data_IF_337955149063
#
_entry.id   IF_337955149063
#
_cell.length_a   1.000
_cell.length_b   1.000
_cell.length_c   1.000
_cell.angle_alpha   90.00
_cell.angle_beta   90.00
_cell.angle_gamma   90.00
#
_symmetry.space_group_name_H-M   'P 1'
#
loop_
_entity.id
_entity.type
_entity.pdbx_description
1 polymer ?
#
# COMPACT_ATOMS: atom_id res chain seq x y z
N UNK A 1 -4.34 13.27 -10.27
CA UNK A 1 -3.72 12.93 -8.42
C UNK A 1 -2.56 12.80 -8.29
N UNK A 2 -1.34 13.09 -7.42
CA UNK A 2 -0.02 12.82 -7.49
C UNK A 2 0.00 11.47 -6.48
N UNK A 3 0.30 10.29 -6.98
CA UNK A 3 0.51 9.11 -5.68
C UNK A 3 1.33 9.83 -4.67
N UNK A 4 1.26 9.98 -3.43
CA UNK A 4 2.28 9.82 -1.93
C UNK A 4 3.16 9.16 -2.63
N UNK A 5 4.48 9.79 -3.04
CA UNK A 5 5.69 9.16 -3.12
C UNK A 5 6.26 9.33 -1.74
N UNK A 6 6.97 8.40 -1.45
CA UNK A 6 8.04 8.53 -0.03
C UNK A 6 9.74 8.27 -0.21
N UNK A 7 10.06 9.35 -0.40
CA UNK A 7 11.17 9.25 -0.80
C UNK A 7 12.73 9.52 0.89
N UNK A 8 13.57 8.44 0.30
CA UNK A 8 14.45 8.51 1.18
C UNK A 8 15.93 8.30 0.23
N UNK A 9 16.80 9.07 1.57
CA UNK A 9 18.04 9.55 0.75
C UNK A 9 19.15 8.96 1.93
N UNK A 10 20.03 7.92 1.10
CA UNK A 10 21.21 7.31 1.72
C UNK A 10 22.58 8.19 1.31
N UNK A 11 23.22 8.11 2.56
CA UNK A 11 24.45 9.04 2.92
C UNK A 11 24.56 10.61 3.28
N UNK A 12 23.24 10.51 3.91
CA UNK A 12 23.36 12.27 4.88
C UNK A 12 23.56 11.35 5.95
N UNK A 13 24.16 12.42 7.17
CA UNK A 13 24.49 12.41 8.44
C UNK A 13 22.98 13.16 9.29
N UNK A 14 22.92 12.85 10.13
CA UNK A 14 21.81 13.50 11.34
C UNK A 14 21.78 15.23 11.15
N UNK A 15 23.15 15.68 10.91
CA UNK A 15 22.72 16.97 10.62
C UNK A 15 22.45 17.47 9.25
N UNK A 16 21.49 16.62 7.87
CA UNK A 16 21.46 16.63 7.13
C UNK A 16 22.88 16.93 5.80
N UNK A 17 24.10 16.67 6.28
CA UNK A 17 25.62 16.74 5.84
C UNK A 17 25.74 15.88 5.01
N UNK A 18 25.95 15.74 3.86
CA UNK A 18 26.41 15.09 2.97
C UNK A 18 27.57 14.09 3.65
N UNK A 19 27.29 12.77 3.70
CA UNK A 19 28.82 11.54 4.26
C UNK A 19 28.88 11.22 2.82
N UNK A 20 28.17 11.14 1.92
CA UNK A 20 28.18 10.21 0.71
C UNK A 20 28.50 8.45 0.99
N UNK A 21 28.13 7.76 0.00
CA UNK A 21 28.05 6.15 -0.18
C UNK A 21 29.10 6.38 -1.44
N UNK A 22 29.35 4.80 -1.54
CA UNK A 22 30.55 4.12 -2.47
C UNK A 22 29.57 3.39 -3.30
N UNK A 23 29.48 4.32 -4.34
CA UNK A 23 28.42 3.25 -5.29
C UNK A 23 29.28 3.15 -6.68
N UNK A 24 29.62 1.46 -6.66
CA UNK A 24 29.73 0.70 -7.48
C UNK A 24 28.87 0.24 -8.88
N UNK A 25 29.82 -0.37 -9.65
CA UNK A 25 28.97 -1.21 -11.02
C UNK A 25 27.49 -1.76 -10.45
N UNK A 26 27.30 -2.55 -9.46
CA UNK A 26 26.28 -3.29 -9.21
C UNK A 26 25.70 -2.92 -7.95
N UNK A 27 26.03 -1.93 -7.40
CA UNK A 27 25.12 -1.59 -6.31
C UNK A 27 23.54 -0.73 -6.21
N UNK A 28 22.95 -0.60 -7.38
CA UNK A 28 22.01 -0.28 -7.44
C UNK A 28 20.83 -1.47 -8.04
N UNK A 29 21.78 -2.25 -8.73
CA UNK A 29 21.07 -3.53 -9.11
C UNK A 29 20.87 -4.18 -7.62
N UNK A 30 21.85 -5.06 -6.74
CA UNK A 30 21.92 -5.07 -5.99
C UNK A 30 20.94 -4.67 -4.68
N UNK A 31 21.06 -3.57 -4.53
CA UNK A 31 19.99 -2.71 -3.72
C UNK A 31 18.39 -2.88 -4.23
N UNK A 32 18.04 -2.94 -5.44
CA UNK A 32 16.76 -2.74 -6.09
C UNK A 32 16.57 -4.30 -5.87
N UNK A 33 17.03 -5.16 -6.17
CA UNK A 33 16.74 -6.84 -6.20
C UNK A 33 16.80 -7.33 -4.51
N UNK A 34 17.39 -6.73 -3.41
CA UNK A 34 17.54 -7.05 -2.36
C UNK A 34 16.14 -6.09 -1.75
N UNK A 35 15.59 -5.49 -2.05
CA UNK A 35 14.50 -4.76 -1.49
C UNK A 35 12.89 -5.64 -1.92
N UNK A 36 12.97 -5.54 -3.74
CA UNK A 36 12.29 -6.31 -4.15
C UNK A 36 11.43 -7.82 -3.61
N UNK A 37 13.02 -8.52 -3.01
CA UNK A 37 13.40 -10.05 -3.38
C UNK A 37 12.58 -10.29 -1.40
N UNK A 38 12.61 -9.47 -0.85
CA UNK A 38 12.48 -9.45 0.44
C UNK A 38 11.08 -8.85 0.94
N UNK A 39 10.22 -8.49 -0.42
CA UNK A 39 8.86 -7.27 0.25
C UNK A 39 7.56 -8.89 -0.24
N UNK A 40 7.26 -8.43 0.66
CA UNK A 40 6.14 -9.34 0.12
C UNK A 40 4.49 -8.63 0.63
N UNK A 41 3.75 -8.01 -0.47
CA UNK A 41 3.73 -7.79 -2.20
C UNK A 41 4.82 -7.38 -2.10
N UNK A 42 5.36 -7.08 -3.29
CA UNK A 42 6.63 -6.84 -4.18
C UNK A 42 6.44 -5.20 -4.26
N UNK A 43 7.38 -4.39 -3.85
CA UNK A 43 7.31 -2.96 -3.86
C UNK A 43 8.27 -3.23 -5.18
N UNK A 44 8.51 -2.10 -6.32
CA UNK A 44 9.11 -2.04 -7.59
C UNK A 44 10.05 -0.66 -6.75
N UNK A 45 10.58 -0.06 -6.18
CA UNK A 45 11.55 1.38 -5.93
C UNK A 45 11.90 2.00 -7.37
N UNK A 46 11.78 3.48 -7.09
CA UNK A 46 13.00 4.24 -8.57
C UNK A 46 13.66 4.30 -7.59
N UNK A 47 14.95 3.94 -8.04
CA UNK A 47 16.40 4.10 -7.01
C UNK A 47 17.53 4.78 -7.92
N UNK A 48 17.86 5.83 -7.57
CA UNK A 48 19.09 6.64 -8.35
C UNK A 48 19.96 7.20 -7.75
N UNK A 49 21.13 7.27 -7.95
CA UNK A 49 22.69 8.01 -7.75
C UNK A 49 22.04 9.32 -7.89
N UNK A 50 22.73 10.40 -7.18
CA UNK A 50 22.46 11.22 -6.85
C UNK A 50 24.05 12.21 -6.15
N UNK A 51 24.89 12.84 -7.40
CA UNK A 51 25.59 13.30 -7.21
C UNK A 51 25.89 14.88 -6.62
N UNK A 52 26.63 15.11 -5.59
CA UNK A 52 26.68 16.67 -4.88
C UNK A 52 27.93 16.74 -4.40
N UNK A 53 28.58 18.17 -4.56
CA UNK A 53 29.82 17.97 -3.80
C UNK A 53 31.09 17.19 -3.96
N UNK A 54 31.37 16.60 -4.77
CA UNK A 54 32.27 15.06 -5.35
C UNK A 54 31.64 14.25 -4.18
N UNK A 55 30.40 14.08 -3.98
CA UNK A 55 29.61 12.85 -2.73
C UNK A 55 28.65 12.32 -3.65
N UNK A 56 28.50 10.68 -3.59
CA UNK A 56 27.54 10.31 -4.09
C UNK A 56 26.47 10.01 -2.97
N UNK A 57 25.35 10.38 -3.61
CA UNK A 57 23.69 9.80 -2.82
C UNK A 57 23.08 8.81 -3.32
N UNK A 58 22.37 7.73 -2.70
CA UNK A 58 20.95 7.07 -3.48
C UNK A 58 20.07 8.13 -2.77
N UNK A 59 18.85 8.35 -4.02
CA UNK A 59 17.95 8.22 -3.59
C UNK A 59 16.69 6.66 -3.85
N UNK A 60 15.64 6.86 -3.26
CA UNK A 60 14.93 5.66 -3.23
C UNK A 60 13.60 5.92 -2.88
N UNK A 61 12.80 6.10 -4.04
CA UNK A 61 11.54 6.75 -4.33
C UNK A 61 10.51 5.55 -4.12
N UNK A 62 9.58 5.78 -3.41
CA UNK A 62 9.09 4.67 -3.33
C UNK A 62 7.45 4.69 -3.32
N UNK A 63 6.14 4.29 -4.18
CA UNK A 63 4.67 4.90 -4.46
C UNK A 63 3.83 4.19 -3.64
N UNK A 64 3.00 5.02 -3.00
CA UNK A 64 2.21 4.25 -2.22
C UNK A 64 1.53 3.28 -2.92
N UNK A 65 1.54 2.01 -2.21
CA UNK A 65 0.70 0.59 -2.73
C UNK A 65 -0.63 0.72 -2.18
N UNK A 66 -1.20 0.23 -2.82
CA UNK A 66 -2.85 -0.10 -2.13
C UNK A 66 -2.96 -1.41 -2.06
N UNK A 67 -1.69 -2.30 -1.62
CA UNK A 67 -1.67 -3.88 -1.46
C UNK A 67 -1.37 -3.94 0.19
N UNK A 68 -1.70 -3.06 0.68
CA UNK A 68 -0.87 -2.87 2.03
C UNK A 68 -1.71 -3.97 3.34
N UNK A 69 -1.21 -4.39 3.84
CA UNK A 69 -0.03 -4.36 4.62
C UNK A 69 0.95 -5.26 3.47
N UNK A 70 2.52 -4.56 3.72
CA UNK A 70 3.71 -5.35 3.17
C UNK A 70 4.57 -6.06 4.19
N UNK A 71 4.54 -7.07 4.39
CA UNK A 71 6.06 -7.86 4.72
C UNK A 71 7.33 -6.98 4.78
N UNK A 72 8.27 -7.22 5.38
CA UNK A 72 10.15 -7.55 5.10
C UNK A 72 10.01 -8.89 5.73
N UNK A 73 10.87 -9.95 4.56
CA UNK A 73 11.44 -10.96 5.12
C UNK A 73 9.94 -11.71 6.38
N UNK A 74 9.32 -11.73 5.79
CA UNK A 74 7.98 -12.66 6.02
C UNK A 74 7.78 -11.57 7.66
N UNK A 75 7.70 -10.59 8.02
CA UNK A 75 7.06 -9.76 9.24
C UNK A 75 6.66 -8.31 8.63
N UNK A 76 5.29 -8.06 8.99
CA UNK A 76 5.20 -6.82 8.72
C UNK A 76 5.65 -5.27 9.94
N UNK A 77 5.83 -4.77 9.33
CA UNK A 77 6.55 -3.00 10.48
C UNK A 77 5.84 -2.62 10.13
N UNK A 78 5.10 -1.45 11.07
CA UNK A 78 4.77 0.08 10.82
C UNK A 78 5.40 1.01 11.27
N UNK A 79 5.70 2.06 10.52
CA UNK A 79 6.11 3.20 10.86
C UNK A 79 5.38 4.38 11.97
N UNK A 80 6.10 4.85 12.67
CA UNK A 80 5.24 5.68 13.86
C UNK A 80 6.41 6.57 14.24
N UNK A 81 5.82 7.94 13.75
CA UNK A 81 6.58 8.76 13.48
C UNK A 81 8.05 8.81 12.67
N UNK A 82 9.15 9.08 13.50
CA UNK A 82 10.58 8.50 12.71
C UNK A 82 10.73 6.92 12.75
N UNK A 83 10.36 6.45 13.95
CA UNK A 83 10.60 5.09 14.14
C UNK A 83 9.79 4.15 13.06
N UNK A 84 10.57 3.20 13.00
CA UNK A 84 9.74 1.59 12.32
C UNK A 84 9.92 0.43 13.74
N UNK A 85 8.57 -0.04 13.80
CA UNK A 85 8.37 -1.02 14.56
C UNK A 85 7.96 -2.28 13.64
N UNK A 86 7.74 -3.49 14.64
CA UNK A 86 7.39 -4.69 13.99
C UNK A 86 5.63 -4.23 14.65
N UNK A 87 4.72 -4.81 12.95
CA UNK A 87 3.48 -4.74 13.65
C UNK A 87 2.75 -5.84 14.71
N UNK A 88 2.05 -5.14 15.50
CA UNK A 88 0.77 -6.51 16.45
C UNK A 88 0.15 -7.01 15.72
N UNK A 89 0.07 -8.74 15.95
CA UNK A 89 -1.05 -9.36 15.78
C UNK A 89 -2.39 -8.40 15.10
N UNK A 90 -2.63 -7.86 16.15
CA UNK A 90 -4.04 -6.96 16.11
C UNK A 90 -4.33 -6.00 15.33
N UNK A 91 -3.10 -5.17 14.84
CA UNK A 91 -3.06 -4.16 13.56
C UNK A 91 -2.59 -4.46 12.43
N UNK A 92 -2.11 -6.03 12.51
CA UNK A 92 -2.10 -6.58 11.24
C UNK A 92 -3.33 -7.32 10.55
N UNK A 93 -4.02 -7.58 11.45
CA UNK A 93 -5.32 -7.81 11.19
C UNK A 93 -6.34 -7.10 10.76
N UNK A 94 -6.58 -5.87 11.25
CA UNK A 94 -7.06 -4.57 11.43
C UNK A 94 -7.22 -4.36 9.96
N UNK A 95 -5.60 -4.29 9.60
CA UNK A 95 -5.40 -3.25 7.84
C UNK A 95 -5.99 -4.58 7.21
N UNK A 96 -5.84 -5.92 7.20
CA UNK A 96 -6.08 -6.57 6.51
C UNK A 96 -7.64 -6.39 6.73
N UNK A 97 -8.73 -7.05 7.37
CA UNK A 97 -10.04 -6.20 7.68
C UNK A 97 -10.25 -5.26 6.57
N UNK A 98 -9.56 -3.88 7.13
CA UNK A 98 -9.79 -2.47 5.90
C UNK A 98 -9.88 -2.75 4.39
N UNK A 99 -8.48 -4.08 4.43
CA UNK A 99 -8.16 -4.47 2.76
C UNK A 99 -9.23 -5.29 2.34
N UNK A 100 -9.81 -5.86 3.24
CA UNK A 100 -11.40 -6.57 2.19
C UNK A 100 -12.80 -6.01 2.69
N UNK A 101 -12.54 -4.60 3.30
CA UNK A 101 -14.22 -4.43 3.94
C UNK A 101 -14.76 -4.04 2.26
N UNK A 102 -14.56 -3.69 1.33
CA UNK A 102 -15.23 -3.65 0.08
C UNK A 102 -16.00 -4.97 0.14
N UNK A 103 -15.18 -6.28 -0.09
CA UNK A 103 -16.09 -7.72 -0.24
C UNK A 103 -16.17 -7.85 0.82
N UNK A 104 -16.28 -7.58 1.74
CA UNK A 104 -16.91 -8.28 2.85
C UNK A 104 -18.27 -7.53 3.01
N UNK A 105 -18.92 -6.80 2.70
CA UNK A 105 -20.16 -6.15 3.00
C UNK A 105 -21.46 -6.83 2.63
N UNK A 106 -22.15 -7.31 3.78
CA UNK A 106 -23.16 -8.11 3.02
C UNK A 106 -24.08 -8.00 2.13
N UNK A 107 -24.21 -6.52 1.66
CA UNK A 107 -24.80 -5.99 0.01
C UNK A 107 -24.19 -7.42 -1.38
N UNK A 108 -22.67 -7.21 -0.75
CA UNK A 108 -21.83 -7.98 -1.78
C UNK A 108 -22.09 -9.13 -1.80
N UNK A 109 -22.58 -9.87 -0.92
CA UNK A 109 -22.66 -11.59 -0.40
C UNK A 109 -23.45 -11.97 -1.46
N UNK A 110 -22.96 -13.45 -1.85
CA UNK A 110 -24.11 -13.90 -2.93
C UNK A 110 -24.56 -14.89 -2.02
N UNK A 111 -26.53 -13.70 -1.94
CA UNK A 111 -27.26 -14.85 -1.15
C UNK A 111 -27.20 -16.33 -1.51
N UNK A 112 -26.36 -17.45 -1.29
CA UNK A 112 -26.32 -18.62 -1.31
C UNK A 112 -28.02 -19.14 -0.92
N UNK A 113 -28.38 -20.19 -1.79
CA UNK A 113 -29.67 -20.63 -2.07
C UNK A 113 -31.34 -19.74 -1.95
N UNK A 114 -30.83 -18.95 -2.34
CA UNK A 114 -31.46 -17.92 -3.02
C UNK A 114 -31.67 -17.57 -4.84
N UNK A 115 -32.89 -17.60 -4.82
CA UNK A 115 -33.46 -17.64 -6.72
C UNK A 115 -34.07 -16.18 -6.84
N UNK A 116 -33.97 -16.03 -8.17
CA UNK A 116 -34.64 -14.91 -8.54
C UNK A 116 -36.21 -15.42 -8.31
N UNK A 117 -36.56 -16.10 -7.98
CA UNK A 117 -38.09 -16.62 -7.50
C UNK A 117 -38.26 -16.59 -5.95
N UNK A 118 -37.71 -16.39 -5.59
CA UNK A 118 -37.25 -15.62 -3.85
C UNK A 118 -37.81 -14.22 -4.00
N UNK A 119 -37.73 -13.39 -4.56
CA UNK A 119 -37.74 -12.25 -4.86
C UNK A 119 -39.24 -11.61 -5.34
N UNK A 120 -39.62 -10.86 -4.16
CA UNK A 120 -41.11 -10.37 -3.78
C UNK A 120 -41.02 -9.43 -5.26
N UNK A 121 -41.65 -9.53 -6.19
CA UNK A 121 -42.06 -8.56 -7.14
C UNK A 121 -42.74 -6.97 -6.80
N UNK A 122 -43.74 -7.30 -5.83
CA UNK A 122 -45.14 -6.32 -5.91
C UNK A 122 -43.85 -5.39 -4.96
N UNK A 123 -43.30 -5.81 -3.85
CA UNK A 123 -42.12 -5.23 -3.23
C UNK A 123 -41.15 -4.38 -3.83
N UNK A 124 -40.80 -4.74 -5.05
CA UNK A 124 -39.63 -4.32 -6.55
C UNK A 124 -40.35 -2.96 -6.61
N UNK A 125 -41.69 -3.20 -7.70
CA UNK A 125 -42.73 -2.17 -8.16
C UNK A 125 -42.67 -1.17 -7.00
N UNK A 126 -42.90 -1.25 -5.94
CA UNK A 126 -43.64 -0.29 -4.99
C UNK A 126 -42.15 0.37 -4.10
N UNK A 127 -40.76 0.05 -4.44
CA UNK A 127 -39.53 0.30 -4.43
C UNK A 127 -39.99 1.91 -5.52
N UNK A 128 -39.59 1.27 -6.92
CA UNK A 128 -39.44 1.82 -7.84
C UNK A 128 -40.54 3.10 -7.78
N UNK A 129 -41.69 3.02 -7.84
CA UNK A 129 -42.61 3.91 -7.26
C UNK A 129 -42.76 4.98 -6.43
N UNK A 130 -41.77 4.73 -5.33
CA UNK A 130 -40.89 5.69 -4.37
C UNK A 130 -40.02 6.48 -4.94
N UNK A 131 -39.21 5.82 -6.02
CA UNK A 131 -38.08 6.58 -6.30
C UNK A 131 -38.75 7.71 -7.50
N UNK A 132 -39.49 7.01 -8.24
CA UNK A 132 -40.30 7.95 -9.34
C UNK A 132 -40.67 9.79 -8.77
N UNK A 133 -41.84 9.19 -7.62
CA UNK A 133 -42.19 9.96 -6.55
C UNK A 133 -40.69 11.06 -6.00
N UNK A 134 -40.17 10.54 -5.81
CA UNK A 134 -38.62 11.45 -5.17
C UNK A 134 -38.18 12.18 -6.08
N UNK A 135 -38.53 12.32 -7.32
CA UNK A 135 -37.42 12.74 -8.59
C UNK A 135 -36.29 12.19 -8.32
N UNK A 136 -35.70 11.47 -8.71
CA UNK A 136 -34.51 10.48 -8.81
C UNK A 136 -34.48 9.41 -10.26
#
# INVERSE_FOLDING_TARGET
MTKAKILKLIGLGESEKILGVDIGKQTIERLTNTIVDNLDPRIYPEIKPLKTDKKSVISIEVSASHDKPHLAQGKAFIRIGKNTKAMSRNEYERLLLKKHEEKLHFDNQICKGSTLKNINETKVRDFLKKLIRKGI
#
